data_IF_601710277487
#
_entry.id   IF_601710277487
#
_cell.length_a   1.000
_cell.length_b   1.000
_cell.length_c   1.000
_cell.angle_alpha   90.00
_cell.angle_beta   90.00
_cell.angle_gamma   90.00
#
_symmetry.space_group_name_H-M   'P 1'
#
loop_
_entity.id
_entity.type
_entity.pdbx_description
1 polymer ?
#
# COMPACT_ATOMS: atom_id res chain seq x y z
N UNK A 1 -4.10 -4.98 -15.60
CA UNK A 1 -5.18 -4.20 -14.70
C UNK A 1 -4.71 -3.34 -13.76
N UNK A 2 -5.68 -2.32 -12.67
CA UNK A 2 -4.93 -1.64 -12.08
C UNK A 2 -5.72 -2.03 -10.49
N UNK A 3 -4.57 -2.13 -9.46
CA UNK A 3 -5.33 -3.09 -8.44
C UNK A 3 -4.51 -1.83 -7.04
N UNK A 4 -5.32 -1.47 -6.26
CA UNK A 4 -4.87 -0.39 -5.38
C UNK A 4 -5.15 -1.33 -4.21
N UNK A 5 -4.23 -1.17 -3.08
CA UNK A 5 -3.78 -1.67 -2.25
C UNK A 5 -3.76 -0.96 -1.04
N UNK A 6 -4.63 -0.78 0.17
CA UNK A 6 -4.50 0.30 1.44
C UNK A 6 -3.03 -0.74 1.77
N UNK A 7 -1.84 -0.12 1.94
CA UNK A 7 -0.78 -0.52 2.51
C UNK A 7 -0.34 -0.07 4.25
N UNK A 8 -1.45 0.10 4.21
CA UNK A 8 -1.67 0.69 6.15
C UNK A 8 -2.17 -0.02 6.72
N UNK A 9 -3.24 -0.57 6.31
CA UNK A 9 -4.42 -1.74 7.10
C UNK A 9 -3.75 -3.11 7.51
N UNK A 10 -3.98 -3.07 8.86
CA UNK A 10 -3.52 -4.50 9.36
C UNK A 10 -2.29 -4.35 10.12
N UNK A 11 -2.25 -5.03 11.14
CA UNK A 11 -1.73 -5.48 12.35
C UNK A 11 -0.27 -5.28 11.92
N UNK A 12 0.25 -5.79 10.78
CA UNK A 12 1.69 -6.09 10.47
C UNK A 12 1.75 -4.38 9.02
N UNK A 13 0.98 -3.70 8.99
CA UNK A 13 1.09 -2.75 7.73
C UNK A 13 2.48 -2.15 8.56
N UNK A 14 3.17 -1.66 7.41
CA UNK A 14 2.84 -1.69 6.59
C UNK A 14 3.93 -2.95 5.49
N UNK A 15 3.95 -3.80 6.31
CA UNK A 15 5.42 -4.59 6.22
C UNK A 15 4.38 -6.09 5.37
N UNK A 16 3.47 -6.56 6.06
CA UNK A 16 2.57 -7.30 4.92
C UNK A 16 2.14 -7.43 3.74
N UNK A 17 0.92 -5.81 3.87
CA UNK A 17 0.81 -5.40 2.52
C UNK A 17 1.85 -5.34 1.27
N UNK A 18 2.59 -4.43 1.47
CA UNK A 18 4.15 -4.34 0.65
C UNK A 18 4.34 -5.61 0.06
N UNK A 19 4.97 -6.78 1.06
CA UNK A 19 5.48 -7.96 1.10
C UNK A 19 4.65 -8.70 -0.20
N UNK A 20 3.33 -8.75 0.09
CA UNK A 20 2.50 -9.26 -1.01
C UNK A 20 2.20 -8.57 -2.52
N UNK A 21 2.36 -7.46 -2.18
CA UNK A 21 2.24 -6.92 -3.63
C UNK A 21 3.80 -6.91 -4.55
N UNK A 22 4.48 -7.12 -3.35
CA UNK A 22 6.20 -7.67 -3.91
C UNK A 22 5.61 -9.02 -4.86
N UNK A 23 5.49 -10.01 -4.49
CA UNK A 23 5.19 -11.11 -4.25
C UNK A 23 4.60 -11.84 -6.03
N UNK A 24 3.57 -10.69 -5.48
CA UNK A 24 2.35 -10.97 -6.77
C UNK A 24 2.69 -10.54 -7.79
N UNK A 25 3.45 -8.87 -8.15
CA UNK A 25 4.11 -8.49 -9.36
C UNK A 25 5.16 -9.36 -9.78
N UNK A 26 5.91 -9.81 -8.79
CA UNK A 26 6.56 -10.78 -9.42
C UNK A 26 5.96 -12.13 -10.37
N UNK A 27 5.01 -12.67 -9.50
CA UNK A 27 4.74 -14.11 -10.29
C UNK A 27 4.11 -13.50 -11.55
N UNK A 28 3.13 -12.26 -11.54
CA UNK A 28 2.70 -11.95 -12.89
C UNK A 28 3.36 -11.32 -13.53
N UNK A 29 4.85 -10.97 -13.45
CA UNK A 29 6.01 -10.55 -13.98
C UNK A 29 5.32 -8.81 -14.52
N UNK A 30 5.00 -8.19 -13.78
CA UNK A 30 4.35 -6.89 -13.43
C UNK A 30 3.46 -6.93 -14.95
N UNK A 31 2.71 -7.86 -14.98
CA UNK A 31 1.28 -7.74 -15.87
C UNK A 31 0.44 -6.70 -15.30
N UNK A 32 -0.22 -6.22 -13.74
CA UNK A 32 -0.85 -5.94 -13.97
C UNK A 32 -0.15 -4.46 -12.71
N UNK A 33 -0.40 -3.59 -12.54
CA UNK A 33 -0.30 -2.25 -11.84
C UNK A 33 -0.40 -2.26 -10.68
N UNK A 34 0.12 -2.27 -9.51
CA UNK A 34 -0.09 -2.29 -8.03
C UNK A 34 0.44 -1.18 -7.50
N UNK A 35 -1.02 -0.45 -7.02
CA UNK A 35 -0.84 0.81 -6.45
C UNK A 35 -0.68 0.47 -5.18
N UNK A 36 0.30 0.87 -4.34
CA UNK A 36 0.27 0.68 -2.84
C UNK A 36 -0.57 2.33 -1.80
N UNK A 37 -1.51 2.28 -1.62
CA UNK A 37 -1.88 3.56 -0.82
C UNK A 37 -1.24 3.63 0.60
N UNK A 38 -0.77 4.63 1.12
CA UNK A 38 -0.47 4.99 2.61
C UNK A 38 0.60 6.13 2.79
N UNK A 39 1.26 6.11 4.06
CA UNK A 39 2.21 7.03 3.86
C UNK A 39 3.61 6.34 3.16
N UNK A 40 4.13 7.00 2.26
CA UNK A 40 4.99 7.29 1.19
C UNK A 40 5.92 6.64 2.06
N UNK A 41 6.22 7.68 2.97
CA UNK A 41 8.14 7.77 3.60
C UNK A 41 7.82 5.69 4.30
N UNK A 42 7.49 5.52 4.81
CA UNK A 42 7.23 4.14 5.42
C UNK A 42 7.12 2.80 4.39
N UNK A 43 6.12 3.06 3.39
CA UNK A 43 6.04 2.23 2.45
C UNK A 43 7.32 2.15 1.32
N UNK A 44 7.52 3.24 0.57
CA UNK A 44 9.15 3.39 0.60
C UNK A 44 10.19 2.38 0.82
N UNK A 45 10.67 3.02 2.36
CA UNK A 45 11.61 2.21 3.07
C UNK A 45 11.35 0.98 3.14
N UNK A 46 10.04 0.37 3.29
CA UNK A 46 9.41 -1.19 3.49
C UNK A 46 9.88 -1.78 1.88
N UNK A 47 9.75 -1.23 1.12
CA UNK A 47 10.15 -1.61 -0.50
C UNK A 47 11.85 -1.47 -0.88
N UNK A 48 12.42 -0.75 -0.28
CA UNK A 48 13.95 -0.78 0.07
C UNK A 48 14.73 -1.78 0.95
N UNK A 49 13.90 -1.77 1.88
CA UNK A 49 14.49 -3.01 2.52
C UNK A 49 14.47 -4.43 1.51
N UNK A 50 13.65 -4.56 0.79
CA UNK A 50 13.50 -5.94 0.00
C UNK A 50 14.71 -5.60 -1.03
N UNK A 51 15.66 -6.56 -1.13
CA UNK A 51 16.56 -7.06 -2.62
C UNK A 51 16.34 -7.08 -3.51
N UNK A 52 15.00 -7.25 -3.96
CA UNK A 52 14.15 -7.83 -5.03
C UNK A 52 13.54 -5.87 -5.23
N UNK A 53 13.83 -5.42 -6.54
CA UNK A 53 13.01 -4.27 -7.00
C UNK A 53 12.02 -5.07 -7.45
N UNK A 54 10.64 -4.23 -7.26
CA UNK A 54 9.47 -4.21 -8.21
C UNK A 54 9.16 -3.88 -10.01
N UNK A 55 8.35 -4.57 -10.65
CA UNK A 55 7.96 -4.57 -11.89
C UNK A 55 7.52 -3.40 -11.87
N UNK A 56 6.13 -3.40 -11.67
CA UNK A 56 5.42 -2.72 -11.86
C UNK A 56 4.26 -2.08 -10.78
N UNK A 57 4.71 -1.56 -9.37
CA UNK A 57 4.50 -1.05 -8.64
C UNK A 57 4.85 0.35 -8.36
N UNK A 58 3.36 1.08 -8.23
CA UNK A 58 3.67 2.44 -7.86
C UNK A 58 2.86 2.73 -6.28
N UNK A 59 3.74 4.11 -5.74
CA UNK A 59 3.22 4.15 -3.94
C UNK A 59 2.16 5.56 -4.11
N UNK A 60 1.47 5.84 -3.75
CA UNK A 60 0.96 6.47 -3.51
C UNK A 60 0.20 6.77 -2.18
N UNK A 61 1.01 8.26 -1.79
CA UNK A 61 0.91 9.11 -0.62
C UNK A 61 -0.88 9.22 -0.47
N UNK A 62 -1.26 8.68 1.23
CA UNK A 62 -2.29 9.26 1.70
C UNK A 62 -2.02 9.97 2.59
N UNK A 63 -2.33 11.27 2.89
CA UNK A 63 -2.17 12.03 4.05
C UNK A 63 -3.00 11.58 5.00
N UNK A 64 -3.99 10.50 5.07
CA UNK A 64 -4.94 10.50 6.12
C UNK A 64 -5.11 9.16 6.34
N UNK A 65 -4.57 8.63 7.63
CA UNK A 65 -4.67 7.02 7.85
C UNK A 65 -6.23 7.35 8.95
N UNK A 66 -6.80 6.21 8.56
CA UNK A 66 -7.80 6.17 9.17
C UNK A 66 -7.62 5.39 10.65
N UNK A 67 -7.64 5.95 11.89
CA UNK A 67 -7.37 5.37 13.22
C UNK A 67 -8.73 5.23 13.39
N UNK A 68 -8.40 4.22 14.58
CA UNK A 68 -9.70 3.62 15.27
C UNK A 68 -10.91 4.09 16.20
N UNK A 69 -10.10 5.23 16.16
CA UNK A 69 -10.84 6.32 17.01
C UNK A 69 -12.14 6.98 16.17
N UNK A 70 -11.88 6.83 14.64
CA UNK A 70 -13.37 7.75 13.80
C UNK A 70 -14.53 6.86 13.50
N UNK A 71 -15.51 7.61 13.65
CA UNK A 71 -16.78 6.53 13.75
C UNK A 71 -16.69 6.33 12.02
N UNK A 72 -16.60 5.28 11.35
CA UNK A 72 -16.91 4.48 10.27
C UNK A 72 -17.64 5.35 9.29
N UNK A 73 -18.89 6.01 9.33
CA UNK A 73 -19.88 6.74 8.38
C UNK A 73 -19.09 8.18 8.24
N UNK A 74 -17.99 8.59 8.90
CA UNK A 74 -17.62 10.19 8.32
C UNK A 74 -16.56 10.25 7.96
N UNK A 75 -15.76 9.15 8.12
CA UNK A 75 -14.23 9.26 8.01
C UNK A 75 -14.03 9.13 5.73
N UNK A 76 -15.18 8.25 5.60
CA UNK A 76 -15.36 7.89 3.82
C UNK A 76 -15.99 9.80 3.40
N UNK A 77 -16.15 10.46 3.44
CA UNK A 77 -17.37 11.54 3.76
C UNK A 77 -16.12 13.21 3.35
N UNK A 78 -15.34 13.00 4.33
CA UNK A 78 -14.60 14.32 4.71
C UNK A 78 -13.50 14.31 4.34
N UNK A 79 -12.99 13.19 4.49
CA UNK A 79 -11.28 13.17 3.82
C UNK A 79 -11.13 12.90 2.56
N UNK A 80 -10.09 13.62 1.43
CA UNK A 80 -10.18 13.81 0.45
C UNK A 80 -8.59 13.95 -0.26
#
# INVERSE_FOLDING_TARGET
MRIVVDAMGGDLAPKAPVHGAILYDREERGRDQVILVGDKTAIEEEIASHIISPHNIRVVHATEVIDMHDQPATAVRKKK
#
